data_IF_600143525222
#
_entry.id   IF_600143525222
#
_cell.length_a   1.000
_cell.length_b   1.000
_cell.length_c   1.000
_cell.angle_alpha   90.00
_cell.angle_beta   90.00
_cell.angle_gamma   90.00
#
_symmetry.space_group_name_H-M   'P 1'
#
loop_
_entity.id
_entity.type
_entity.pdbx_description
1 polymer ?
#
# COMPACT_ATOMS: atom_id res chain seq x y z
N UNK A 1 65.86 24.80 -25.16
CA UNK A 1 65.13 23.83 -26.10
C UNK A 1 64.34 22.89 -24.96
N UNK A 2 63.33 23.21 -25.01
CA UNK A 2 61.95 22.37 -24.23
C UNK A 2 61.83 20.71 -24.31
N UNK A 3 62.04 20.31 -23.65
CA UNK A 3 61.95 18.73 -24.14
C UNK A 3 60.07 18.17 -24.27
N UNK A 4 59.94 18.25 -25.70
CA UNK A 4 58.62 18.22 -25.78
C UNK A 4 57.83 17.20 -25.18
N UNK A 5 58.78 15.97 -25.04
CA UNK A 5 58.44 14.89 -24.07
C UNK A 5 57.36 15.52 -22.82
N UNK A 6 58.29 16.32 -22.23
CA UNK A 6 58.07 16.52 -20.53
C UNK A 6 56.87 17.34 -20.59
N UNK A 7 56.89 18.42 -21.53
CA UNK A 7 55.63 19.47 -21.81
C UNK A 7 54.31 18.71 -22.11
N UNK A 8 54.31 17.28 -23.04
CA UNK A 8 52.96 16.64 -23.45
C UNK A 8 52.32 16.07 -21.80
N UNK A 9 53.53 15.63 -21.31
CA UNK A 9 53.62 14.57 -19.92
C UNK A 9 52.90 15.83 -19.08
N UNK A 10 53.20 17.02 -18.80
CA UNK A 10 52.55 17.70 -17.83
C UNK A 10 51.40 18.74 -18.18
N UNK A 11 50.91 18.40 -19.64
CA UNK A 11 49.75 18.91 -19.95
C UNK A 11 48.80 17.52 -19.77
N UNK A 12 49.26 16.50 -20.31
CA UNK A 12 48.50 15.52 -19.54
C UNK A 12 47.82 15.12 -18.28
N UNK A 13 49.22 15.64 -17.02
CA UNK A 13 48.75 15.39 -16.04
C UNK A 13 47.92 16.45 -15.12
N UNK A 14 48.13 17.90 -15.95
CA UNK A 14 47.26 19.17 -15.70
C UNK A 14 45.78 18.59 -15.78
N UNK A 15 45.02 18.05 -16.94
CA UNK A 15 44.25 17.73 -17.73
C UNK A 15 43.61 16.73 -16.38
N UNK A 16 44.27 15.57 -15.99
CA UNK A 16 44.09 14.68 -14.95
C UNK A 16 43.36 15.08 -13.56
N UNK A 17 44.46 16.24 -13.35
CA UNK A 17 43.71 16.86 -12.17
C UNK A 17 42.69 17.75 -12.21
N UNK A 18 42.74 18.49 -13.12
CA UNK A 18 41.21 19.30 -13.33
C UNK A 18 40.19 18.40 -13.21
N UNK A 19 39.89 16.89 -14.37
CA UNK A 19 39.52 16.65 -14.28
C UNK A 19 38.44 15.59 -13.07
N UNK A 20 39.53 15.16 -12.23
CA UNK A 20 39.17 14.26 -11.22
C UNK A 20 38.46 15.40 -10.16
N UNK A 21 38.77 16.76 -10.13
CA UNK A 21 38.54 17.30 -9.15
C UNK A 21 37.02 17.79 -9.53
N UNK A 22 36.71 18.27 -10.86
CA UNK A 22 35.25 18.70 -11.54
C UNK A 22 34.73 16.93 -11.34
N UNK A 23 34.88 15.82 -11.41
CA UNK A 23 33.89 14.42 -11.25
C UNK A 23 33.91 14.54 -9.77
N UNK A 24 34.71 14.73 -8.78
CA UNK A 24 34.75 14.87 -7.00
C UNK A 24 33.71 15.52 -6.71
N UNK A 25 33.63 16.66 -7.37
CA UNK A 25 32.61 17.67 -6.90
C UNK A 25 31.50 17.71 -7.06
N UNK A 26 30.88 16.88 -8.75
CA UNK A 26 29.77 16.60 -8.96
C UNK A 26 29.27 15.24 -8.45
N UNK A 27 30.19 14.19 -8.38
CA UNK A 27 29.93 13.07 -7.05
C UNK A 27 29.06 13.50 -6.03
N UNK A 28 30.15 14.40 -5.14
CA UNK A 28 29.80 14.42 -4.23
C UNK A 28 28.22 15.61 -3.80
N UNK A 29 27.92 16.02 -4.76
CA UNK A 29 26.44 16.80 -5.34
C UNK A 29 25.58 15.46 -5.57
N UNK A 30 25.64 14.95 -6.30
CA UNK A 30 25.26 13.17 -6.18
C UNK A 30 24.70 12.99 -5.05
N UNK A 31 25.98 12.03 -4.16
CA UNK A 31 25.40 11.92 -2.55
C UNK A 31 25.11 12.85 -1.67
N UNK A 32 25.01 13.79 -1.87
CA UNK A 32 23.99 14.36 -0.71
C UNK A 32 22.52 14.57 -1.43
N UNK A 33 22.36 14.71 -2.73
CA UNK A 33 20.78 14.64 -3.29
C UNK A 33 20.20 13.22 -2.60
N UNK A 34 21.26 12.24 -2.92
CA UNK A 34 20.89 10.73 -2.81
C UNK A 34 20.45 10.49 -1.18
N UNK A 35 21.31 11.01 -0.16
CA UNK A 35 20.88 11.22 1.06
C UNK A 35 19.77 12.03 1.75
N UNK A 36 19.72 12.97 1.05
CA UNK A 36 18.12 13.82 1.20
C UNK A 36 17.07 12.82 0.80
N UNK A 37 17.03 12.75 -0.14
CA UNK A 37 16.00 11.60 -0.68
C UNK A 37 16.18 10.04 -0.06
N UNK A 38 16.86 9.56 0.44
CA UNK A 38 16.83 8.44 1.54
C UNK A 38 16.41 8.63 2.60
N UNK A 39 16.06 10.41 3.27
CA UNK A 39 15.55 10.23 4.35
C UNK A 39 14.47 10.64 3.91
N UNK A 40 14.35 11.54 3.16
CA UNK A 40 12.30 11.41 2.68
C UNK A 40 11.39 10.31 2.41
N UNK A 41 12.52 9.07 1.96
CA UNK A 41 12.12 7.85 1.68
C UNK A 41 11.52 6.99 3.27
N UNK A 42 12.48 7.38 4.30
CA UNK A 42 12.52 6.46 5.26
C UNK A 42 11.39 7.35 6.45
N UNK A 43 11.05 8.50 5.91
CA UNK A 43 10.22 9.46 6.92
C UNK A 43 8.44 9.09 6.45
N UNK A 44 8.75 8.71 5.14
CA UNK A 44 7.82 8.30 4.26
C UNK A 44 6.87 7.01 4.66
N UNK A 45 7.73 5.85 4.70
CA UNK A 45 7.63 4.76 4.69
C UNK A 45 7.25 4.57 6.49
N UNK A 46 7.90 5.07 7.66
CA UNK A 46 7.61 5.33 9.09
C UNK A 46 5.97 5.96 9.38
N UNK A 47 6.12 6.77 8.07
CA UNK A 47 4.46 7.31 8.41
C UNK A 47 3.25 6.78 7.62
N UNK A 48 3.73 5.99 6.83
CA UNK A 48 2.44 5.06 5.95
C UNK A 48 2.53 3.67 7.00
N UNK A 49 3.37 3.58 7.88
CA UNK A 49 3.51 2.18 8.71
C UNK A 49 2.58 3.04 10.20
N UNK A 50 2.42 3.56 10.56
CA UNK A 50 1.98 4.67 11.77
C UNK A 50 0.31 4.36 11.56
N UNK A 51 0.35 5.20 10.00
CA UNK A 51 -0.79 4.90 9.32
C UNK A 51 -1.88 3.84 8.93
N UNK A 52 -1.17 3.07 8.63
CA UNK A 52 -1.55 1.79 9.01
C UNK A 52 -1.84 0.82 10.05
N UNK A 53 -1.55 1.07 10.81
CA UNK A 53 -1.42 0.51 12.12
C UNK A 53 -2.87 1.55 12.77
N UNK A 54 -3.24 2.61 12.73
CA UNK A 54 -4.18 3.58 13.12
C UNK A 54 -5.03 2.90 12.51
N UNK A 55 -5.53 2.73 10.81
CA UNK A 55 -6.35 2.04 9.77
C UNK A 55 -6.95 0.99 10.60
N UNK A 56 -5.68 -0.15 10.84
CA UNK A 56 -5.99 -1.45 11.53
C UNK A 56 -6.72 -1.32 12.74
N UNK A 57 -6.48 -0.44 13.82
CA UNK A 57 -7.16 -0.12 15.01
C UNK A 57 -8.39 0.39 15.24
N UNK A 58 -8.79 1.64 14.21
CA UNK A 58 -10.06 2.01 13.80
C UNK A 58 -10.91 1.34 13.07
N UNK A 59 -10.39 0.41 11.98
CA UNK A 59 -11.63 -0.28 11.54
C UNK A 59 -11.78 -1.63 12.08
N UNK A 60 -10.84 -2.05 13.37
CA UNK A 60 -11.07 -3.13 14.14
C UNK A 60 -12.59 -3.22 14.52
N UNK A 61 -13.05 -4.62 14.10
CA UNK A 61 -14.83 -4.84 14.55
C UNK A 61 -15.16 -4.03 15.46
N UNK A 62 -14.34 -4.35 16.82
CA UNK A 62 -14.58 -3.81 18.14
C UNK A 62 -14.63 -2.19 18.20
N UNK A 63 -13.94 -1.29 16.98
CA UNK A 63 -14.13 0.18 17.37
C UNK A 63 -15.23 0.28 16.75
N UNK A 64 -15.14 -0.23 15.37
CA UNK A 64 -16.95 0.03 14.37
C UNK A 64 -17.77 -0.51 15.31
N UNK A 65 -18.22 -1.21 15.87
CA UNK A 65 -19.18 -1.76 16.53
C UNK A 65 -19.02 -0.77 17.58
N UNK A 66 -18.19 -0.07 18.43
CA UNK A 66 -18.77 1.08 19.57
C UNK A 66 -19.33 2.09 18.28
N UNK A 67 -18.49 2.48 17.65
CA UNK A 67 -18.43 4.05 16.81
C UNK A 67 -20.38 3.73 16.20
N UNK A 68 -20.46 3.04 15.95
CA UNK A 68 -22.06 2.76 15.09
C UNK A 68 -23.14 2.77 16.51
N UNK A 69 -22.89 1.65 17.63
CA UNK A 69 -23.67 2.08 18.39
C UNK A 69 -23.46 3.70 19.35
N UNK A 70 -22.59 4.65 18.90
CA UNK A 70 -22.76 5.95 19.35
C UNK A 70 -23.54 6.73 18.50
N UNK A 71 -23.13 6.53 17.51
CA UNK A 71 -23.58 7.22 15.99
C UNK A 71 -24.90 6.76 15.35
N UNK A 72 -25.46 5.75 15.92
CA UNK A 72 -26.58 5.01 14.75
C UNK A 72 -27.84 4.88 15.28
N UNK A 73 -28.61 5.42 14.80
CA UNK A 73 -30.10 5.51 15.34
C UNK A 73 -30.79 4.17 14.97
N UNK A 74 -30.43 3.38 15.69
CA UNK A 74 -30.97 1.96 15.80
C UNK A 74 -30.07 0.93 16.17
N UNK A 75 -30.59 0.11 17.18
CA UNK A 75 -30.32 -1.31 17.82
C UNK A 75 -29.58 -2.22 16.57
N UNK A 76 -28.06 -2.00 16.38
CA UNK A 76 -27.50 -3.30 15.80
C UNK A 76 -27.39 -4.77 16.24
N UNK A 77 -28.41 -5.64 15.84
CA UNK A 77 -27.87 -6.99 15.90
C UNK A 77 -27.02 -7.75 15.11
N UNK A 78 -26.26 -8.41 15.59
CA UNK A 78 -25.18 -9.70 14.81
C UNK A 78 -26.32 -10.31 13.49
N UNK A 79 -25.67 -10.56 12.33
CA UNK A 79 -26.19 -11.15 11.58
C UNK A 79 -26.48 -12.38 11.93
N UNK A 80 -27.37 -13.54 11.85
CA UNK A 80 -27.34 -15.06 12.18
C UNK A 80 -26.68 -15.49 11.27
N UNK A 81 -25.75 -16.81 12.36
CA UNK A 81 -24.64 -17.16 11.32
C UNK A 81 -25.50 -18.00 9.92
N UNK A 82 -26.71 -18.73 9.75
CA UNK A 82 -27.28 -18.93 9.27
C UNK A 82 -27.36 -17.79 7.64
N UNK A 83 -27.85 -16.63 7.55
CA UNK A 83 -27.52 -16.01 7.13
C UNK A 83 -26.32 -15.55 6.41
N UNK A 84 -25.21 -15.96 6.82
CA UNK A 84 -23.87 -15.37 6.62
C UNK A 84 -23.79 -16.77 5.70
N UNK A 85 -23.48 -15.91 4.02
CA UNK A 85 -22.93 -16.37 2.77
C UNK A 85 -21.73 -16.46 2.84
N UNK A 86 -20.26 -17.43 2.75
CA UNK A 86 -19.45 -17.41 2.22
C UNK A 86 -19.29 -17.32 0.73
N UNK A 87 -19.53 -17.35 -0.21
CA UNK A 87 -19.76 -17.34 -1.57
C UNK A 87 -21.11 -16.84 -1.74
N UNK A 88 -20.68 -16.52 -3.04
CA UNK A 88 -22.21 -15.81 -4.13
C UNK A 88 -23.05 -17.34 -4.78
N UNK A 89 -22.35 -18.18 -4.91
CA UNK A 89 -22.82 -19.13 -5.33
C UNK A 89 -23.34 -20.13 -3.75
N UNK A 90 -23.05 -20.04 -2.89
CA UNK A 90 -23.94 -20.63 -1.79
C UNK A 90 -24.87 -19.82 -1.56
N UNK A 91 -24.79 -18.35 -1.54
CA UNK A 91 -26.64 -17.37 -1.86
C UNK A 91 -27.29 -17.95 -2.44
N UNK A 92 -26.95 -18.11 -4.02
CA UNK A 92 -27.87 -18.62 -5.19
C UNK A 92 -28.20 -19.79 -4.73
N UNK A 93 -27.31 -21.02 -4.48
CA UNK A 93 -27.95 -21.97 -4.30
C UNK A 93 -28.87 -22.43 -2.90
N UNK A 94 -28.55 -21.54 -1.91
CA UNK A 94 -29.79 -21.51 -0.82
C UNK A 94 -30.72 -20.92 -1.65
N UNK A 95 -30.66 -20.09 -2.09
CA UNK A 95 -31.96 -19.21 -2.82
C UNK A 95 -32.98 -20.16 -3.64
N UNK A 96 -32.45 -20.85 -4.37
CA UNK A 96 -33.30 -21.96 -5.70
C UNK A 96 -33.64 -23.01 -4.52
N UNK A 97 -32.92 -23.26 -3.30
CA UNK A 97 -33.46 -24.37 -2.65
C UNK A 97 -34.97 -24.05 -2.06
N UNK A 98 -34.94 -23.12 -1.85
CA UNK A 98 -35.95 -21.92 -1.06
C UNK A 98 -37.21 -22.06 -1.84
N UNK A 99 -36.62 -21.37 -3.23
CA UNK A 99 -37.63 -21.13 -4.22
C UNK A 99 -38.56 -22.06 -4.74
N UNK A 100 -37.44 -23.19 -4.60
CA UNK A 100 -38.09 -24.84 -5.37
C UNK A 100 -39.25 -24.81 -3.96
N UNK A 101 -38.97 -25.00 -2.60
CA UNK A 101 -39.93 -25.73 -2.25
C UNK A 101 -41.46 -24.79 -1.78
N UNK A 102 -41.04 -23.35 -1.66
CA UNK A 102 -42.46 -22.67 -2.49
C UNK A 102 -43.45 -22.76 -2.96
N UNK A 103 -42.61 -23.73 -4.18
CA UNK A 103 -43.04 -24.15 -5.81
C UNK A 103 -44.04 -25.34 -5.78
N UNK A 104 -43.33 -26.40 -4.70
CA UNK A 104 -44.34 -27.25 -4.17
C UNK A 104 -45.34 -27.47 -3.13
N UNK A 105 -44.90 -26.45 -2.02
CA UNK A 105 -46.44 -26.13 -1.15
C UNK A 105 -47.61 -25.70 -2.06
N UNK A 106 -47.11 -24.71 -3.09
CA UNK A 106 -48.33 -23.80 -4.03
C UNK A 106 -48.94 -25.08 -5.18
N UNK A 107 -47.94 -26.54 -5.37
CA UNK A 107 -48.62 -27.32 -6.11
C UNK A 107 -49.40 -28.04 -5.42
N UNK A 108 -49.73 -28.15 -3.89
CA UNK A 108 -49.87 -29.21 -2.82
C UNK A 108 -51.32 -28.23 -2.21
N UNK A 109 -51.42 -27.28 -2.49
CA UNK A 109 -52.66 -26.28 -2.37
C UNK A 109 -53.67 -26.22 -3.17
N UNK A 110 -53.25 -26.82 -4.44
CA UNK A 110 -54.36 -26.84 -5.37
C UNK A 110 -54.78 -28.04 -5.69
N UNK A 111 -54.58 -29.08 -4.91
CA UNK A 111 -55.28 -29.83 -5.29
C UNK A 111 -55.98 -30.15 -4.18
#
# INVERSE_FOLDING_TARGET
MFNKKIFISLTIFSILLFTTSIIKTQTRLIEKNIKFYEKKISNLENNLYEIQLDYYYLSSPDNISKKILEYGNGEYSSIKYSEIYFSLDQFINQQKKTSKSFNYEKKNKKK
#
